data_IF_566727981787
#
_entry.id   IF_566727981787
#
_cell.length_a   1.000
_cell.length_b   1.000
_cell.length_c   1.000
_cell.angle_alpha   90.00
_cell.angle_beta   90.00
_cell.angle_gamma   90.00
#
_symmetry.space_group_name_H-M   'P 1'
#
loop_
_entity.id
_entity.type
_entity.pdbx_description
1 polymer ?
#
# COMPACT_ATOMS: atom_id res chain seq x y z
N UNK A 1 -2.74 -6.64 -26.16
CA UNK A 1 -2.99 -6.46 -24.81
C UNK A 1 -1.87 -4.84 -24.34
N UNK A 2 -2.93 -4.04 -23.99
CA UNK A 2 -2.11 -2.74 -23.75
C UNK A 2 -0.81 -2.66 -22.15
N UNK A 3 0.12 -2.69 -22.94
CA UNK A 3 1.20 -2.66 -22.10
C UNK A 3 1.04 -1.04 -21.00
N UNK A 4 1.28 -1.13 -19.65
CA UNK A 4 1.40 0.16 -18.56
C UNK A 4 2.77 0.58 -18.97
N UNK A 5 2.72 1.68 -19.54
CA UNK A 5 4.12 2.35 -19.77
C UNK A 5 4.80 3.08 -18.04
N UNK A 6 3.51 3.25 -17.29
CA UNK A 6 3.99 4.27 -16.54
C UNK A 6 3.80 3.57 -14.81
N UNK A 7 4.45 3.91 -14.07
CA UNK A 7 4.63 3.45 -12.74
C UNK A 7 3.30 3.62 -11.79
N UNK A 8 2.45 3.44 -10.80
CA UNK A 8 1.13 3.92 -10.19
C UNK A 8 1.75 3.80 -8.81
N UNK A 9 1.22 4.48 -8.18
CA UNK A 9 1.03 4.76 -6.76
C UNK A 9 -0.02 3.90 -6.21
N UNK A 10 -0.10 3.43 -5.21
CA UNK A 10 -1.38 2.49 -4.59
C UNK A 10 -0.93 2.57 -3.06
N UNK A 11 -2.51 3.01 -2.87
CA UNK A 11 -2.84 2.52 -1.45
C UNK A 11 -3.69 1.82 -0.85
N UNK A 12 -3.49 1.00 0.04
CA UNK A 12 -4.34 0.06 0.39
C UNK A 12 -4.61 0.29 1.97
N UNK A 13 -5.18 0.90 2.80
CA UNK A 13 -6.23 1.11 3.62
C UNK A 13 -6.66 -0.03 4.43
N UNK A 14 -6.00 -0.45 5.71
CA UNK A 14 -6.52 -1.10 6.85
C UNK A 14 -7.76 -0.23 7.54
N UNK A 15 -8.87 -0.89 8.27
CA UNK A 15 -9.85 -0.58 9.42
C UNK A 15 -8.96 -0.45 10.39
N UNK A 16 -7.91 -1.33 10.37
CA UNK A 16 -7.61 -1.42 12.01
C UNK A 16 -6.08 -1.15 11.96
N UNK A 17 -5.34 -0.59 12.77
CA UNK A 17 -3.54 -0.22 13.37
C UNK A 17 -2.71 -1.31 13.37
N UNK A 18 -3.67 -2.42 12.51
CA UNK A 18 -2.60 -3.69 12.90
C UNK A 18 -1.50 -3.76 11.80
N UNK A 19 -1.41 -3.03 11.02
CA UNK A 19 -0.26 -3.57 9.88
C UNK A 19 1.27 -3.40 10.03
N UNK A 20 1.28 -2.59 11.14
CA UNK A 20 2.46 -1.76 11.92
C UNK A 20 3.17 -3.24 12.84
N UNK A 21 2.83 -4.35 12.71
CA UNK A 21 2.93 -5.27 14.16
C UNK A 21 4.13 -6.11 13.78
N UNK A 22 5.15 -6.50 13.72
CA UNK A 22 6.68 -6.65 13.38
C UNK A 22 6.02 -8.57 12.78
N UNK A 23 5.50 -9.12 13.45
CA UNK A 23 4.80 -10.57 12.79
C UNK A 23 3.87 -10.07 11.61
N UNK A 24 3.49 -8.90 11.39
CA UNK A 24 2.25 -9.06 10.06
C UNK A 24 3.25 -8.12 8.92
N UNK A 25 4.42 -7.19 9.30
CA UNK A 25 5.33 -6.97 8.17
C UNK A 25 5.58 -7.86 7.74
N UNK A 26 6.17 -9.11 8.43
CA UNK A 26 7.44 -10.12 7.76
C UNK A 26 6.10 -11.04 7.12
N UNK A 27 5.45 -11.25 6.88
CA UNK A 27 4.28 -11.78 6.22
C UNK A 27 3.71 -10.83 5.36
N UNK A 28 3.18 -9.84 5.02
CA UNK A 28 2.89 -8.23 4.31
C UNK A 28 4.27 -8.61 3.27
N UNK A 29 5.28 -8.44 3.67
CA UNK A 29 6.55 -8.49 2.99
C UNK A 29 6.45 -9.93 2.17
N UNK A 30 6.82 -11.09 2.50
CA UNK A 30 6.56 -12.32 1.76
C UNK A 30 5.51 -12.60 1.08
N UNK A 31 4.37 -11.66 1.26
CA UNK A 31 3.32 -11.57 0.54
C UNK A 31 3.17 -10.71 -0.73
N UNK A 32 4.01 -9.60 -0.42
CA UNK A 32 4.22 -8.59 -1.63
C UNK A 32 5.43 -9.22 -2.57
N UNK A 33 6.14 -9.72 -2.27
CA UNK A 33 7.10 -10.84 -2.99
C UNK A 33 6.68 -11.74 -3.85
N UNK A 34 6.28 -13.05 -3.41
CA UNK A 34 5.17 -14.05 -4.16
C UNK A 34 4.48 -13.28 -4.60
N UNK A 35 3.34 -12.50 -4.77
CA UNK A 35 3.23 -11.64 -5.49
C UNK A 35 3.65 -10.74 -6.45
N UNK A 36 4.58 -10.25 -6.45
CA UNK A 36 5.25 -9.64 -7.51
C UNK A 36 6.03 -10.27 -8.30
N UNK A 37 6.48 -11.52 -7.83
CA UNK A 37 6.54 -12.27 -9.01
C UNK A 37 6.07 -13.23 -9.64
N UNK A 38 4.53 -13.55 -9.24
CA UNK A 38 3.60 -14.21 -9.82
C UNK A 38 3.27 -13.48 -11.02
N UNK A 39 2.65 -11.94 -10.40
CA UNK A 39 2.29 -11.30 -11.88
C UNK A 39 3.26 -10.75 -12.46
N UNK A 40 4.09 -10.03 -11.88
CA UNK A 40 5.47 -9.87 -12.94
C UNK A 40 5.29 -7.87 -12.56
N UNK A 41 5.08 -7.98 -11.46
CA UNK A 41 4.74 -6.69 -11.06
C UNK A 41 6.29 -6.04 -10.17
N UNK A 42 6.79 -5.18 -10.77
CA UNK A 42 7.85 -4.42 -9.91
C UNK A 42 7.57 -3.80 -8.88
N UNK A 43 8.34 -3.43 -7.80
CA UNK A 43 8.04 -2.98 -6.81
C UNK A 43 9.14 -2.05 -6.87
N UNK A 44 9.24 -1.18 -6.96
CA UNK A 44 9.81 0.22 -6.86
C UNK A 44 10.58 0.32 -5.29
N UNK A 45 9.08 0.74 -4.31
CA UNK A 45 9.46 0.93 -3.35
C UNK A 45 7.84 0.68 -2.52
N UNK A 46 7.92 0.73 -1.35
CA UNK A 46 7.04 0.02 -0.17
C UNK A 46 7.07 0.97 0.91
N UNK A 47 5.90 1.20 1.59
CA UNK A 47 5.69 1.79 3.12
C UNK A 47 4.67 0.96 3.75
N UNK A 48 5.20 0.52 4.97
CA UNK A 48 3.88 -0.40 5.74
C UNK A 48 3.86 0.45 6.86
N UNK A 49 3.06 1.29 6.98
CA UNK A 49 2.17 2.42 8.02
C UNK A 49 1.67 1.63 8.92
N UNK A 50 0.95 2.74 9.71
CA UNK A 50 0.09 1.52 11.31
C UNK A 50 -1.49 1.01 10.90
N UNK A 51 -1.97 1.32 9.47
CA UNK A 51 -2.89 1.03 8.96
C UNK A 51 -2.58 1.46 7.23
N UNK A 52 -2.39 1.81 7.31
CA UNK A 52 -2.46 1.45 5.38
C UNK A 52 -0.67 1.28 4.56
N UNK A 53 -0.66 1.02 3.82
CA UNK A 53 0.33 0.06 3.26
C UNK A 53 0.40 1.15 1.88
N UNK A 54 1.49 1.87 1.43
CA UNK A 54 2.10 2.64 0.35
C UNK A 54 2.85 1.96 -0.79
N UNK A 55 2.63 1.63 -1.95
CA UNK A 55 3.17 0.77 -2.93
C UNK A 55 2.97 2.21 -4.18
N UNK A 56 4.81 1.52 -4.52
CA UNK A 56 5.39 2.40 -6.10
C UNK A 56 5.65 1.39 -6.84
N UNK A 57 4.75 1.02 -7.93
CA UNK A 57 4.47 0.05 -8.66
C UNK A 57 4.78 0.14 -10.39
N UNK A 58 5.34 -1.15 -10.67
CA UNK A 58 4.97 -0.77 -12.47
C UNK A 58 4.41 -2.55 -12.69
N UNK A 59 3.31 -2.30 -13.30
CA UNK A 59 3.27 -3.66 -14.14
C UNK A 59 3.25 -3.32 -15.67
N UNK A 60 3.43 -4.63 -16.19
CA UNK A 60 3.20 -5.57 -17.36
C UNK A 60 2.27 -4.84 -18.31
N UNK A 61 1.15 -5.54 -17.73
CA UNK A 61 -0.87 -4.90 -17.76
C UNK A 61 -1.28 -4.24 -16.58
N UNK A 62 -2.82 -3.93 -16.97
CA UNK A 62 -3.61 -3.56 -16.53
C UNK A 62 -4.53 -4.95 -15.90
N UNK A 63 -3.98 -6.04 -16.48
CA UNK A 63 -4.84 -7.43 -15.99
C UNK A 63 -3.88 -8.18 -14.58
N UNK A 64 -2.22 -8.01 -15.01
CA UNK A 64 -1.55 -8.56 -14.35
C UNK A 64 -1.74 -7.24 -12.69
N UNK A 65 -1.85 -5.56 -13.22
CA UNK A 65 -1.76 -4.82 -12.19
C UNK A 65 -3.03 -5.70 -11.33
N UNK A 66 -4.44 -5.55 -11.94
CA UNK A 66 -5.45 -5.92 -10.90
C UNK A 66 -5.22 -7.42 -10.39
N UNK A 67 -5.09 -8.50 -10.77
CA UNK A 67 -4.64 -10.08 -10.61
C UNK A 67 -3.73 -9.53 -8.98
N UNK A 68 -2.69 -8.90 -8.92
CA UNK A 68 -1.50 -8.36 -7.73
C UNK A 68 -3.03 -8.12 -6.92
N UNK A 69 -3.24 -7.42 -7.13
CA UNK A 69 -3.79 -6.34 -6.20
C UNK A 69 -4.72 -7.29 -5.35
N UNK A 70 -5.71 -7.85 -6.07
CA UNK A 70 -6.62 -9.10 -5.65
C UNK A 70 -5.64 -10.19 -4.84
N UNK A 71 -4.97 -10.56 -5.38
CA UNK A 71 -4.12 -11.64 -4.40
C UNK A 71 -3.69 -10.51 -3.60
N UNK A 72 -2.88 -9.78 -3.35
CA UNK A 72 -2.02 -9.28 -2.13
C UNK A 72 -3.33 -9.13 -1.24
N UNK A 73 -4.41 -8.11 -1.29
CA UNK A 73 -5.47 -7.71 -0.59
C UNK A 73 -6.40 -8.65 0.27
N UNK A 74 -6.79 -9.90 -0.65
CA UNK A 74 -7.26 -10.84 -0.43
C UNK A 74 -6.10 -12.03 0.66
N UNK A 75 -4.65 -12.38 0.39
CA UNK A 75 -3.79 -12.63 1.08
C UNK A 75 -3.44 -11.98 2.45
N UNK A 76 -3.41 -10.88 2.73
CA UNK A 76 -3.10 -10.10 3.56
C UNK A 76 -4.15 -10.10 4.69
N UNK A 77 -5.27 -9.97 3.93
CA UNK A 77 -6.73 -10.17 4.57
C UNK A 77 -7.04 -11.52 5.61
N UNK A 78 -7.00 -12.20 4.80
CA UNK A 78 -7.16 -14.09 5.06
C UNK A 78 -5.81 -13.99 6.40
N UNK A 79 -4.69 -13.79 5.69
CA UNK A 79 -3.92 -14.00 6.82
C UNK A 79 -3.85 -13.79 8.47
N UNK A 80 -3.97 -11.94 7.84
CA UNK A 80 -3.98 -11.64 9.16
C UNK A 80 -5.26 -11.85 10.02
N UNK A 81 -6.78 -11.96 9.54
CA UNK A 81 -8.11 -12.42 10.29
C UNK A 81 -7.94 -13.89 10.61
N UNK A 82 -7.32 -14.99 10.21
CA UNK A 82 -7.49 -15.75 10.10
C UNK A 82 -8.47 -16.22 9.38
N UNK A 83 -9.12 -15.96 8.46
CA UNK A 83 -10.64 -15.67 7.66
C UNK A 83 -10.30 -17.43 7.15
N UNK A 84 -11.38 -18.20 7.29
CA UNK A 84 -11.16 -19.57 6.42
C UNK A 84 -12.67 -19.45 5.34
N UNK A 85 -12.12 -20.38 4.26
CA UNK A 85 -13.06 -20.07 3.41
C UNK A 85 -14.77 -21.26 3.84
N UNK A 86 -15.45 -20.45 3.40
CA UNK A 86 -17.03 -20.71 4.15
C UNK A 86 -17.27 -20.65 5.41
N UNK A 87 -16.27 -19.46 6.06
CA UNK A 87 -17.06 -18.93 7.76
C UNK A 87 -16.76 -17.87 6.71
N UNK A 88 -18.33 -16.61 7.66
CA UNK A 88 -18.11 -15.36 7.01
C UNK A 88 -18.04 -14.58 7.81
N UNK A 89 -16.53 -13.79 7.65
CA UNK A 89 -15.57 -12.99 8.20
C UNK A 89 -16.39 -11.90 8.71
N UNK A 90 -16.07 -11.64 10.19
CA UNK A 90 -17.23 -11.13 11.33
C UNK A 90 -16.65 -9.23 10.55
N UNK A 91 -15.78 -9.17 10.56
CA UNK A 91 -15.44 -7.54 10.03
C UNK A 91 -15.16 -7.75 8.38
N UNK A 92 -14.83 -6.51 8.15
CA UNK A 92 -14.12 -5.96 6.83
C UNK A 92 -12.88 -5.51 7.30
N UNK A 93 -11.73 -6.52 6.76
CA UNK A 93 -10.34 -5.97 6.87
C UNK A 93 -10.08 -4.71 6.01
N UNK A 94 -10.39 -4.53 5.02
CA UNK A 94 -9.74 -3.14 4.11
C UNK A 94 -10.70 -1.91 4.45
N UNK A 95 -10.49 -1.13 4.61
CA UNK A 95 -11.32 0.45 4.98
C UNK A 95 -12.18 0.61 3.17
N UNK A 96 -11.19 0.54 2.59
CA UNK A 96 -11.95 0.91 1.16
C UNK A 96 -11.05 0.00 -0.05
N UNK A 97 -11.81 0.15 -1.21
CA UNK A 97 -10.75 -0.21 -2.12
C UNK A 97 -9.48 0.68 -2.51
N UNK A 98 -8.54 -0.21 -3.04
CA UNK A 98 -7.16 0.66 -3.83
C UNK A 98 -7.57 1.63 -3.95
N UNK A 99 -6.53 2.71 -3.43
CA UNK A 99 -6.17 4.02 -4.35
C UNK A 99 -5.24 3.73 -5.43
N UNK A 100 -5.40 4.62 -6.42
CA UNK A 100 -4.74 4.37 -7.30
C UNK A 100 -4.09 6.02 -7.83
N UNK A 101 -3.16 6.31 -8.52
CA UNK A 101 -2.45 6.96 -9.15
C UNK A 101 -1.48 6.51 -10.26
N UNK A 102 -1.67 6.84 -11.80
CA UNK A 102 -0.46 7.44 -12.49
C UNK A 102 0.74 8.09 -11.97
N UNK A 103 1.60 7.75 -12.08
CA UNK A 103 2.95 8.31 -11.66
C UNK A 103 3.91 8.69 -12.70
N UNK A 104 4.14 9.84 -13.23
CA UNK A 104 4.91 10.63 -14.34
C UNK A 104 6.35 10.17 -14.05
N UNK A 105 7.56 10.01 -15.14
CA UNK A 105 8.48 9.86 -14.88
C UNK A 105 9.12 10.59 -14.58
N UNK A 106 10.49 11.72 -13.95
CA UNK A 106 10.54 12.29 -13.63
C UNK A 106 10.91 12.90 -12.38
N UNK A 107 10.45 14.25 -11.90
CA UNK A 107 10.05 14.75 -11.05
C UNK A 107 9.16 14.09 -10.06
N UNK A 108 8.42 13.36 -10.83
CA UNK A 108 7.14 12.94 -10.02
C UNK A 108 7.20 11.62 -9.67
N UNK A 109 7.84 10.84 -9.91
CA UNK A 109 8.52 9.53 -9.25
C UNK A 109 9.51 9.77 -8.49
N UNK A 110 10.69 10.47 -8.22
CA UNK A 110 11.55 10.65 -7.83
C UNK A 110 11.04 11.15 -6.45
N UNK A 111 9.57 12.46 -6.82
CA UNK A 111 9.42 12.93 -5.17
C UNK A 111 8.34 12.09 -4.83
N UNK A 112 7.78 11.03 -4.85
CA UNK A 112 7.10 9.96 -4.56
C UNK A 112 7.73 8.77 -4.10
N UNK A 113 8.74 8.62 -4.56
CA UNK A 113 9.55 7.81 -4.27
C UNK A 113 10.86 7.91 -3.04
N UNK A 114 11.08 9.47 -2.47
CA UNK A 114 11.10 10.33 -1.68
C UNK A 114 10.55 10.06 -0.27
N UNK A 115 9.15 10.18 -0.75
CA UNK A 115 8.21 10.36 0.06
C UNK A 115 7.97 9.18 1.00
N UNK A 116 7.85 7.73 -0.13
CA UNK A 116 7.58 6.59 0.61
C UNK A 116 9.13 5.97 1.50
N UNK A 117 10.21 6.69 0.71
CA UNK A 117 11.24 6.64 1.61
C UNK A 117 11.23 6.70 3.45
N UNK A 118 11.00 8.27 3.31
CA UNK A 118 10.92 9.03 4.08
C UNK A 118 9.79 8.06 5.30
N UNK A 119 8.59 8.06 4.76
CA UNK A 119 7.78 7.26 5.88
C UNK A 119 8.64 5.76 5.65
N UNK A 120 9.43 4.97 5.55
CA UNK A 120 9.76 3.48 5.89
C UNK A 120 10.34 4.33 7.15
N UNK A 121 11.32 5.04 7.12
CA UNK A 121 12.21 5.42 7.92
C UNK A 121 11.37 6.00 9.33
N UNK A 122 10.44 6.90 9.29
CA UNK A 122 9.36 7.02 10.35
C UNK A 122 9.10 6.35 10.87
N UNK A 123 8.27 4.70 9.89
CA UNK A 123 7.40 3.75 10.87
C UNK A 123 8.49 2.40 10.87
N UNK A 124 10.02 2.58 10.71
CA UNK A 124 10.97 1.97 11.49
C UNK A 124 11.31 2.71 12.55
N UNK A 125 11.42 3.92 13.32
CA UNK A 125 11.67 4.91 13.92
C UNK A 125 13.36 5.51 13.92
N UNK A 126 13.15 5.38 13.00
CA UNK A 126 14.98 5.44 12.42
C UNK A 126 14.65 7.17 12.34
N UNK A 127 13.57 8.10 12.28
CA UNK A 127 13.44 9.78 12.11
C UNK A 127 12.08 9.81 13.20
N UNK A 128 11.86 10.87 13.52
CA UNK A 128 10.47 11.56 13.82
C UNK A 128 9.77 11.84 13.14
N UNK A 129 8.31 11.74 13.21
CA UNK A 129 7.86 11.88 12.27
C UNK A 129 7.26 13.43 11.72
N UNK A 130 7.91 13.74 10.85
CA UNK A 130 7.62 15.10 10.63
C UNK A 130 6.26 15.66 10.01
N UNK A 131 5.64 16.88 10.56
CA UNK A 131 4.09 17.42 9.88
C UNK A 131 4.19 18.00 8.45
N UNK A 132 3.28 17.16 7.74
CA UNK A 132 3.67 17.76 5.91
C UNK A 132 3.02 19.02 5.67
N UNK A 133 3.17 19.53 5.16
CA UNK A 133 2.28 20.56 4.77
C UNK A 133 1.77 20.53 3.42
N UNK A 134 0.52 20.89 3.38
CA UNK A 134 -1.16 20.59 2.56
C UNK A 134 -0.52 20.82 1.28
N UNK A 135 0.26 21.64 1.21
CA UNK A 135 -0.62 22.62 -0.43
C UNK A 135 -0.02 21.75 -1.45
N UNK A 136 1.27 20.92 -1.15
CA UNK A 136 2.34 20.02 -2.74
C UNK A 136 1.46 18.29 -2.73
N UNK A 137 0.20 17.98 -1.90
CA UNK A 137 0.68 16.50 -2.08
C UNK A 137 -0.84 16.21 -2.88
N UNK A 138 -0.53 14.86 -3.41
CA UNK A 138 -1.53 14.33 -4.06
C UNK A 138 -2.61 13.75 -3.32
N UNK A 139 -3.91 13.80 -3.96
CA UNK A 139 -5.06 13.98 -2.67
C UNK A 139 -5.03 12.38 -2.64
N UNK A 140 -4.18 11.28 -2.27
CA UNK A 140 -4.38 9.79 -1.70
C UNK A 140 -4.29 10.48 -0.28
N UNK A 141 -3.35 11.51 -0.07
CA UNK A 141 -2.92 11.99 1.24
C UNK A 141 -3.94 12.29 2.19
N UNK A 142 -5.29 12.79 1.39
CA UNK A 142 -6.22 13.70 2.71
C UNK A 142 -7.01 12.54 3.09
N UNK A 143 -7.54 11.41 2.27
CA UNK A 143 -8.16 10.09 3.09
C UNK A 143 -7.46 9.77 4.65
N UNK A 144 -6.37 10.08 4.76
CA UNK A 144 -5.34 9.30 5.70
C UNK A 144 -5.77 10.48 7.16
N UNK A 145 -5.92 11.56 6.77
CA UNK A 145 -6.22 12.98 8.25
C UNK A 145 -7.46 12.67 8.25
N UNK A 146 -8.43 12.48 7.30
CA UNK A 146 -10.23 12.93 7.97
C UNK A 146 -10.48 12.24 9.66
N UNK A 147 -9.77 11.32 9.85
CA UNK A 147 -10.38 10.46 10.89
C UNK A 147 -9.75 9.76 12.65
N UNK A 148 -8.33 11.14 12.30
CA UNK A 148 -7.03 11.32 13.50
C UNK A 148 -7.57 11.73 14.02
N UNK A 149 -8.86 12.88 14.00
CA UNK A 149 -9.00 13.97 14.82
C UNK A 149 -10.52 13.83 15.60
N UNK A 150 -11.16 12.72 15.72
CA UNK A 150 -11.83 11.98 16.55
C UNK A 150 -11.61 10.88 17.35
N UNK A 151 -10.99 11.84 17.78
CA UNK A 151 -10.96 10.54 19.56
C UNK A 151 -10.64 11.72 20.93
#
# INVERSE_FOLDING_TARGET
MKRIKQAEHLVLRARYSVLRLKKNKSLISGVLFKGAEKFQVKVYNNSLNSNHIHLLVKAPSQKALHDFLRFIAGQIAQRITGAVRGKKNRFRFWLKPVWKRIVHWGRDFLNLHRYIYQNQLETLGLIAYQLRNRKNHSPAVDLVFFIGKLA
#
